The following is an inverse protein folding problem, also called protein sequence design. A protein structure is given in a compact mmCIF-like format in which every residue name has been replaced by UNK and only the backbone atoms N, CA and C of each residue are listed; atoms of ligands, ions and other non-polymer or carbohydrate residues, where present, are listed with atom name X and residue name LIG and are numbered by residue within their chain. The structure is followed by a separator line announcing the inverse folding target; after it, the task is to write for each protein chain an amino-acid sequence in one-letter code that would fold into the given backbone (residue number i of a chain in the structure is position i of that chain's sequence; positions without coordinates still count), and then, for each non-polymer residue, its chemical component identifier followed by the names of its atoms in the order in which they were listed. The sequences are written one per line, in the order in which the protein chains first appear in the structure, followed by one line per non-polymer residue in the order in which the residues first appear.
data_IF_460413218614
#
_entry.id   IF_460413218614
#
_cell.length_a   1.000
_cell.length_b   1.000
_cell.length_c   1.000
_cell.angle_alpha   90.00
_cell.angle_beta   90.00
_cell.angle_gamma   90.00
#
_symmetry.space_group_name_H-M   'P 1'
#
loop_
_entity.id
_entity.type
_entity.pdbx_description
1 polymer ?
#
# COMPACT_ATOMS: atom_id res chain seq x y z
N UNK A 1 -9.21 -31.68 -24.95
CA UNK A 1 -8.03 -31.35 -26.13
C UNK A 1 -8.08 -30.21 -26.66
N UNK A 2 -9.28 -29.32 -27.00
CA UNK A 2 -9.74 -28.26 -27.31
C UNK A 2 -9.06 -27.27 -26.65
N UNK A 3 -9.44 -27.08 -25.31
CA UNK A 3 -9.18 -25.99 -24.40
C UNK A 3 -7.82 -25.79 -23.91
N UNK A 4 -6.66 -27.12 -24.46
CA UNK A 4 -5.42 -26.52 -23.83
C UNK A 4 -4.33 -26.66 -25.15
N UNK A 5 -5.64 -26.66 -26.41
CA UNK A 5 -4.90 -25.94 -27.93
C UNK A 5 -5.00 -24.28 -28.08
N UNK A 6 -6.74 -24.34 -27.45
CA UNK A 6 -6.73 -22.82 -27.14
C UNK A 6 -5.68 -21.78 -26.50
N UNK A 7 -5.20 -22.20 -25.04
CA UNK A 7 -4.42 -21.89 -24.33
C UNK A 7 -2.79 -21.76 -24.66
N UNK A 8 -3.01 -22.78 -25.61
CA UNK A 8 -1.39 -22.64 -26.11
C UNK A 8 -1.28 -21.67 -27.67
N UNK A 9 -2.53 -21.59 -28.40
CA UNK A 9 -2.60 -20.74 -29.44
C UNK A 9 -2.45 -19.26 -28.48
N UNK A 10 -3.24 -19.00 -27.54
CA UNK A 10 -3.46 -17.67 -27.13
C UNK A 10 -1.92 -17.43 -26.01
N UNK A 11 -1.02 -18.30 -25.44
CA UNK A 11 0.26 -17.92 -24.90
C UNK A 11 1.36 -17.70 -26.39
N UNK A 12 1.36 -18.42 -27.58
CA UNK A 12 2.17 -18.30 -28.73
C UNK A 12 2.03 -17.13 -29.54
N UNK A 13 1.16 -16.67 -29.14
CA UNK A 13 0.21 -15.17 -30.03
C UNK A 13 0.95 -13.75 -29.27
N UNK A 14 1.97 -13.27 -30.33
CA UNK A 14 2.10 -12.60 -29.74
C UNK A 14 1.87 -11.31 -29.42
N UNK A 15 2.77 -10.29 -28.31
CA UNK A 15 2.25 -8.85 -27.78
C UNK A 15 1.31 -8.56 -28.43
N UNK A 16 0.05 -7.75 -28.87
CA UNK A 16 0.01 -6.77 -30.34
C UNK A 16 0.25 -4.78 -29.51
N UNK A 17 -0.10 -4.99 -28.44
CA UNK A 17 0.57 -3.97 -27.56
C UNK A 17 1.78 -3.43 -27.51
N UNK A 18 2.46 -2.58 -27.47
CA UNK A 18 3.44 -2.06 -27.27
C UNK A 18 3.54 -0.62 -26.37
N UNK A 19 3.03 -1.12 -25.36
CA UNK A 19 2.76 0.30 -24.22
C UNK A 19 2.75 -0.75 -22.79
N UNK A 20 2.65 0.05 -21.62
CA UNK A 20 3.06 -0.47 -20.32
C UNK A 20 1.29 -0.13 -19.80
N UNK A 21 0.82 -1.20 -19.52
CA UNK A 21 -0.56 -1.26 -18.67
C UNK A 21 -0.23 -1.49 -17.28
N UNK A 22 -0.96 -0.60 -16.47
CA UNK A 22 -0.96 -0.22 -15.42
C UNK A 22 -2.57 -0.96 -14.21
N UNK A 23 -2.19 -1.15 -13.21
CA UNK A 23 -3.29 -1.06 -12.38
C UNK A 23 -2.65 -1.18 -11.26
N UNK A 24 -3.30 -0.79 -9.90
CA UNK A 24 -3.33 -0.95 -8.65
C UNK A 24 -4.18 -1.05 -7.99
N UNK A 25 -4.32 -1.96 -6.89
CA UNK A 25 -5.11 -2.51 -5.64
C UNK A 25 -7.06 -2.75 -6.89
N UNK A 26 -6.83 -3.25 -7.53
CA UNK A 26 -7.62 -3.83 -8.78
C UNK A 26 -8.53 -2.75 -8.97
N UNK A 27 -7.96 -1.56 -9.64
CA UNK A 27 -8.85 -0.51 -10.33
C UNK A 27 -8.39 0.63 -9.49
N UNK A 28 -7.35 1.04 -9.01
CA UNK A 28 -7.48 2.25 -8.88
C UNK A 28 -6.53 2.97 -8.97
N UNK A 29 -5.97 4.16 -9.09
CA UNK A 29 -4.99 5.20 -9.60
C UNK A 29 -4.10 5.72 -8.30
N UNK A 30 -3.84 4.32 -8.23
CA UNK A 30 -2.51 4.84 -6.95
C UNK A 30 -1.55 4.20 -6.74
N UNK A 31 -0.74 4.22 -5.66
CA UNK A 31 0.26 3.29 -5.03
C UNK A 31 1.52 3.49 -5.71
N UNK A 32 2.62 2.79 -5.77
CA UNK A 32 3.75 2.55 -6.85
C UNK A 32 3.37 2.38 -8.21
N UNK A 33 2.95 1.70 -8.90
CA UNK A 33 2.03 1.66 -10.37
C UNK A 33 1.86 3.38 -10.55
N UNK A 34 1.58 4.13 -10.06
CA UNK A 34 1.09 5.87 -10.26
C UNK A 34 2.69 6.27 -10.24
N UNK A 35 3.14 5.93 -8.67
CA UNK A 35 4.37 6.79 -9.03
C UNK A 35 5.44 6.49 -10.38
N UNK A 36 5.37 4.86 -10.88
CA UNK A 36 6.08 4.61 -11.68
C UNK A 36 5.85 5.29 -13.51
N UNK A 37 4.28 5.34 -13.21
CA UNK A 37 3.81 5.91 -14.84
C UNK A 37 3.74 7.33 -14.54
N UNK A 38 3.71 7.91 -13.82
CA UNK A 38 3.83 9.61 -14.13
C UNK A 38 6.25 9.64 -14.17
N UNK A 39 6.67 9.11 -13.52
CA UNK A 39 8.27 9.02 -13.83
C UNK A 39 8.30 8.09 -15.37
N UNK A 40 7.43 7.53 -15.67
CA UNK A 40 7.56 7.01 -16.87
C UNK A 40 7.11 7.87 -18.13
N UNK A 41 6.12 8.60 -17.91
CA UNK A 41 5.42 9.60 -18.61
C UNK A 41 6.83 11.16 -18.42
N UNK A 42 7.39 11.37 -17.91
CA UNK A 42 8.53 12.09 -17.31
C UNK A 42 9.42 11.97 -18.42
N UNK A 43 10.21 10.34 -18.16
CA UNK A 43 11.44 10.12 -19.09
C UNK A 43 11.37 9.65 -20.22
N UNK A 44 9.66 9.53 -20.88
CA UNK A 44 9.83 8.50 -22.28
C UNK A 44 8.11 8.94 -22.44
N UNK A 45 7.79 10.26 -22.54
CA UNK A 45 6.59 10.14 -23.06
C UNK A 45 6.18 10.29 -24.30
N UNK A 46 7.06 9.52 -24.94
CA UNK A 46 6.39 8.78 -26.08
C UNK A 46 5.92 7.72 -26.03
N UNK A 47 6.19 6.92 -24.55
CA UNK A 47 5.89 5.17 -24.65
C UNK A 47 3.93 5.38 -23.86
N UNK A 48 3.55 4.77 -24.42
CA UNK A 48 1.64 4.67 -24.26
C UNK A 48 1.91 4.13 -23.23
N UNK A 49 1.06 4.70 -22.26
CA UNK A 49 0.65 4.36 -20.77
C UNK A 49 -0.68 4.04 -20.48
N UNK A 50 -1.21 3.31 -20.25
CA UNK A 50 -2.97 2.77 -20.32
C UNK A 50 -3.05 2.63 -18.66
N UNK A 51 -3.81 2.73 -18.26
CA UNK A 51 -4.34 2.42 -16.91
C UNK A 51 -5.72 1.63 -16.61
N UNK A 52 -5.58 0.85 -16.10
CA UNK A 52 -6.93 -0.30 -16.33
C UNK A 52 -7.37 0.45 -14.67
N UNK A 53 -8.51 1.06 -14.45
CA UNK A 53 -8.96 1.53 -13.31
C UNK A 53 -10.52 1.12 -13.27
N UNK A 54 -11.11 1.48 -11.99
CA UNK A 54 -12.55 1.28 -11.75
C UNK A 54 -13.76 2.23 -12.44
N UNK A 55 -14.82 2.33 -12.93
CA UNK A 55 -15.50 3.26 -13.76
C UNK A 55 -15.26 4.57 -12.94
N UNK A 56 -15.54 4.41 -12.12
CA UNK A 56 -15.75 5.78 -10.68
C UNK A 56 -14.24 6.39 -10.32
N UNK A 57 -12.76 5.64 -10.83
CA UNK A 57 -11.72 6.14 -11.34
C UNK A 57 -11.01 6.70 -12.32
N UNK A 58 -11.84 6.44 -13.05
CA UNK A 58 -11.60 7.33 -14.63
C UNK A 58 -10.85 8.36 -14.82
N UNK A 59 -11.52 9.18 -13.88
CA UNK A 59 -11.00 10.70 -13.86
C UNK A 59 -10.16 10.88 -13.07
N UNK A 60 -9.84 10.19 -12.50
CA UNK A 60 -7.89 10.62 -11.45
C UNK A 60 -6.86 9.92 -12.22
N UNK A 61 -7.32 9.47 -13.33
CA UNK A 61 -5.76 9.09 -14.19
C UNK A 61 -5.82 10.46 -15.14
N UNK A 62 -4.14 10.94 -14.86
CA UNK A 62 -4.36 11.84 -15.90
C UNK A 62 -4.27 11.59 -17.44
N UNK A 63 -4.31 12.71 -18.03
CA UNK A 63 -4.28 13.27 -19.45
C UNK A 63 -3.47 11.93 -20.84
N UNK A 64 -2.15 12.06 -19.58
CA UNK A 64 -1.09 11.77 -20.47
C UNK A 64 -1.15 10.22 -20.79
N UNK A 65 -2.10 9.64 -19.42
CA UNK A 65 -2.73 8.09 -20.31
C UNK A 65 -4.23 8.18 -20.52
N UNK A 66 -3.82 6.95 -20.91
CA UNK A 66 -5.49 6.23 -21.21
C UNK A 66 -5.82 5.58 -20.20
N UNK A 67 -6.84 6.07 -19.75
CA UNK A 67 -7.83 5.08 -18.24
C UNK A 67 -9.03 4.28 -19.14
N UNK A 68 -9.28 2.92 -18.51
CA UNK A 68 -9.83 1.72 -19.19
C UNK A 68 -10.51 1.07 -18.25
N UNK A 69 -11.86 1.08 -18.08
CA UNK A 69 -12.75 0.47 -17.17
C UNK A 69 -12.09 -1.30 -17.04
N UNK A 70 -11.57 -1.54 -15.99
CA UNK A 70 -11.11 -2.71 -15.77
C UNK A 70 -12.06 -3.80 -16.12
N UNK A 71 -13.29 -3.51 -15.33
CA UNK A 71 -14.35 -4.94 -15.45
C UNK A 71 -14.87 -4.70 -17.00
N UNK A 72 -14.03 -4.00 -18.10
CA UNK A 72 -14.53 -4.32 -19.27
C UNK A 72 -13.98 -5.31 -20.18
N UNK A 73 -14.55 -5.98 -21.31
CA UNK A 73 -13.61 -6.61 -22.65
C UNK A 73 -12.77 -5.81 -22.89
N UNK A 74 -12.82 -4.40 -23.24
CA UNK A 74 -11.41 -3.96 -23.64
C UNK A 74 -10.21 -3.68 -22.20
N UNK A 75 -10.46 -3.85 -21.52
CA UNK A 75 -9.64 -4.07 -20.18
C UNK A 75 -8.77 -5.51 -20.27
N UNK A 76 -9.76 -6.07 -20.15
CA UNK A 76 -9.17 -7.65 -20.45
C UNK A 76 -7.89 -7.61 -21.55
N UNK A 77 -8.55 -7.21 -22.66
CA UNK A 77 -7.43 -7.43 -24.05
C UNK A 77 -6.89 -6.13 -23.75
N UNK A 78 -6.50 -4.93 -23.28
CA UNK A 78 -5.15 -4.36 -23.08
C UNK A 78 -4.17 -4.57 -22.11
N UNK A 79 -4.62 -5.68 -20.84
CA UNK A 79 -4.16 -5.93 -20.20
C UNK A 79 -3.61 -7.70 -20.83
N UNK A 80 -4.08 -8.35 -21.44
CA UNK A 80 -3.53 -9.47 -22.17
C UNK A 80 -2.91 -8.94 -23.57
N UNK A 81 -3.06 -7.94 -23.57
CA UNK A 81 -2.16 -7.73 -25.47
C UNK A 81 -1.15 -7.13 -25.04
N UNK A 82 -1.11 -6.50 -23.97
CA UNK A 82 0.31 -5.83 -23.28
C UNK A 82 1.73 -6.33 -23.33
N UNK A 83 2.73 -5.78 -23.79
CA UNK A 83 4.20 -5.68 -23.71
C UNK A 83 4.39 -5.99 -22.54
N UNK A 84 4.01 -5.07 -21.20
CA UNK A 84 4.53 -4.66 -19.97
C UNK A 84 3.36 -4.67 -19.12
N UNK A 85 3.04 -5.03 -18.37
CA UNK A 85 1.53 -4.98 -16.91
C UNK A 85 2.59 -5.04 -15.91
N UNK A 86 1.70 -3.60 -15.31
CA UNK A 86 2.56 -4.00 -13.75
C UNK A 86 1.07 -4.06 -12.72
N UNK A 87 1.70 -4.05 -11.67
CA UNK A 87 0.27 -3.99 -10.70
C UNK A 87 1.15 -4.13 -8.76
N UNK A 88 0.13 -3.89 -7.99
CA UNK A 88 0.90 -4.31 -6.77
C UNK A 88 -0.22 -5.26 -6.15
N UNK A 89 -0.55 -6.03 -6.66
CA UNK A 89 -1.91 -7.36 -5.81
C UNK A 89 -1.76 -8.63 -6.41
N UNK A 90 -0.90 -8.97 -7.41
CA UNK A 90 -0.95 -10.26 -8.26
C UNK A 90 -2.40 -10.53 -9.07
N UNK A 91 -2.28 -9.22 -9.80
CA UNK A 91 -3.65 -9.57 -10.19
C UNK A 91 -3.98 -10.45 -11.41
N UNK A 92 -3.12 -11.64 -11.13
CA UNK A 92 -2.92 -12.82 -12.12
C UNK A 92 -2.83 -13.37 -11.20
N UNK A 93 -2.77 -13.35 -9.89
CA UNK A 93 -2.23 -14.53 -9.18
C UNK A 93 -3.32 -15.96 -8.96
N UNK A 94 -3.57 -17.32 -9.06
CA UNK A 94 -4.44 -17.87 -8.50
C UNK A 94 -4.51 -17.93 -6.96
N UNK A 95 -5.10 -17.88 -6.34
CA UNK A 95 -5.38 -17.93 -4.76
C UNK A 95 -5.46 -19.40 -4.59
N UNK A 96 -6.01 -19.96 -5.27
CA UNK A 96 -6.67 -21.43 -5.01
C UNK A 96 -5.05 -22.68 -5.08
N UNK A 97 -4.21 -22.38 -4.01
CA UNK A 97 -3.31 -23.67 -3.87
C UNK A 97 -3.56 -24.46 -2.74
N UNK A 98 -5.43 -24.26 -2.01
CA UNK A 98 -5.64 -24.99 -1.16
C UNK A 98 -6.00 -26.68 -1.48
N UNK A 99 -5.75 -26.80 -3.06
CA UNK A 99 -6.22 -27.95 -3.46
C UNK A 99 -4.29 -28.64 -3.05
N UNK A 100 -4.23 -29.75 -1.97
CA UNK A 100 -3.44 -30.59 -1.69
C UNK A 100 -2.88 -31.54 -2.48
N UNK A 101 -3.72 -31.75 -3.74
CA UNK A 101 -3.54 -32.84 -4.79
C UNK A 101 -2.37 -32.45 -5.93
N UNK A 102 -1.57 -33.62 -6.04
CA UNK A 102 -0.39 -33.21 -6.92
C UNK A 102 -1.18 -32.40 -8.58
N UNK A 103 -2.19 -33.14 -9.04
CA UNK A 103 -2.93 -33.12 -10.29
C UNK A 103 -3.60 -31.60 -10.16
N UNK A 104 -4.08 -31.00 -9.41
CA UNK A 104 -4.33 -29.70 -8.56
C UNK A 104 -3.24 -28.64 -9.28
N UNK A 105 -2.32 -28.65 -8.52
CA UNK A 105 -0.90 -28.01 -8.28
C UNK A 105 -0.26 -28.09 -9.65
N UNK A 106 -0.53 -29.22 -10.60
CA UNK A 106 0.96 -29.22 -11.73
C UNK A 106 -0.49 -28.70 -12.88
N UNK A 107 -2.12 -28.47 -12.85
CA UNK A 107 -2.89 -27.94 -13.58
C UNK A 107 -2.50 -26.22 -13.00
N UNK A 108 -2.62 -26.18 -12.52
CA UNK A 108 -2.41 -24.57 -11.73
C UNK A 108 -1.27 -24.26 -12.48
N UNK A 109 0.19 -24.77 -12.36
CA UNK A 109 1.00 -24.62 -12.92
C UNK A 109 1.01 -24.20 -14.64
N UNK A 110 0.48 -25.14 -14.89
CA UNK A 110 -0.09 -25.52 -16.32
C UNK A 110 -1.10 -24.06 -17.05
N UNK A 111 -1.98 -23.59 -15.70
CA UNK A 111 -2.87 -22.25 -16.07
C UNK A 111 -2.12 -21.20 -16.12
N UNK A 112 -0.92 -20.67 -15.00
CA UNK A 112 -0.70 -19.68 -14.88
C UNK A 112 0.54 -19.74 -15.80
N UNK A 113 1.25 -21.00 -16.24
CA UNK A 113 2.52 -20.82 -17.29
C UNK A 113 2.13 -20.47 -18.26
N UNK A 114 0.48 -20.15 -18.61
CA UNK A 114 -0.12 -19.95 -20.35
C UNK A 114 -0.68 -18.53 -20.43
N UNK A 115 -0.97 -18.22 -19.04
CA UNK A 115 -1.46 -16.83 -18.63
C UNK A 115 -0.74 -15.84 -19.32
N UNK A 116 0.74 -15.66 -19.45
CA UNK A 116 1.43 -14.82 -19.87
C UNK A 116 1.68 -15.54 -21.28
N UNK A 117 2.12 -14.46 -21.83
CA UNK A 117 2.34 -14.60 -23.44
C UNK A 117 3.97 -14.84 -23.86
N UNK A 118 4.01 -15.32 -24.59
CA UNK A 118 5.48 -14.92 -25.22
C UNK A 118 6.54 -13.33 -25.41
N UNK A 119 7.43 -12.93 -24.98
CA UNK A 119 7.89 -11.73 -24.61
C UNK A 119 7.35 -10.57 -23.73
N UNK A 120 5.80 -11.09 -23.13
CA UNK A 120 5.49 -10.13 -21.80
C UNK A 120 6.40 -9.87 -20.96
N UNK A 121 6.37 -9.05 -20.12
CA UNK A 121 6.91 -8.55 -18.91
C UNK A 121 5.90 -8.24 -17.97
N UNK A 122 5.87 -8.86 -17.02
CA UNK A 122 5.13 -8.68 -15.67
C UNK A 122 5.94 -8.33 -14.53
N UNK A 123 5.66 -7.11 -14.01
CA UNK A 123 6.42 -7.02 -12.83
C UNK A 123 5.04 -6.32 -11.63
N UNK A 124 5.56 -6.57 -10.32
CA UNK A 124 4.78 -6.32 -9.04
C UNK A 124 5.12 -5.75 -8.04
N UNK A 125 4.74 -4.33 -8.07
CA UNK A 125 5.80 -3.81 -6.77
C UNK A 125 5.27 -4.28 -4.99
N UNK A 126 4.12 -5.56 -5.32
CA UNK A 126 3.58 -5.20 -3.75
C UNK A 126 3.10 -4.54 -3.18
N UNK A 127 2.86 -4.24 -2.26
CA UNK A 127 2.17 -2.70 -1.00
C UNK A 127 2.91 -2.44 0.09
N UNK A 128 4.18 -2.60 0.04
CA UNK A 128 4.88 -2.23 1.66
C UNK A 128 5.27 -3.44 2.15
N UNK A 129 6.27 -2.85 3.06
CA UNK A 129 7.29 -4.32 4.15
C UNK A 129 5.46 -4.32 5.24
N UNK A 130 5.35 -5.98 5.15
CA UNK A 130 3.99 -6.45 5.81
C UNK A 130 4.68 -6.73 7.20
N UNK A 131 3.67 -6.33 7.82
CA UNK A 131 3.44 -6.49 9.23
C UNK A 131 2.85 -7.34 9.84
N UNK A 132 1.63 -7.70 9.38
CA UNK A 132 0.90 -9.17 9.50
C UNK A 132 1.45 -10.13 8.40
N UNK A 133 1.44 -11.26 9.42
CA UNK A 133 1.82 -13.05 8.62
C UNK A 133 0.65 -12.87 7.18
N UNK A 134 1.02 -13.48 6.02
CA UNK A 134 0.93 -13.79 4.91
C UNK A 134 0.52 -15.11 4.16
N UNK A 135 -0.11 -15.01 3.64
CA UNK A 135 -0.28 -16.61 3.04
C UNK A 135 -0.28 -17.90 3.86
N UNK A 136 0.83 -18.88 3.66
CA UNK A 136 1.16 -19.81 4.79
C UNK A 136 1.80 -19.66 5.68
N UNK A 137 2.07 -18.18 6.51
CA UNK A 137 2.98 -17.88 7.50
C UNK A 137 2.00 -17.68 8.26
N UNK A 138 0.71 -17.07 7.93
CA UNK A 138 -0.52 -17.03 8.92
C UNK A 138 -0.53 -18.35 10.10
N UNK A 139 -0.87 -17.98 11.49
CA UNK A 139 -1.20 -19.17 12.33
C UNK A 139 -2.66 -19.61 12.38
N UNK A 140 -2.41 -21.10 11.93
CA UNK A 140 -3.16 -22.34 11.42
C UNK A 140 -3.74 -22.45 10.35
N UNK A 141 -2.76 -21.32 9.06
CA UNK A 141 -2.81 -21.88 7.64
C UNK A 141 -1.75 -22.05 7.38
N UNK A 142 -1.66 -23.39 7.00
CA UNK A 142 -0.72 -23.84 6.54
C UNK A 142 0.52 -24.24 4.92
N UNK A 143 -1.16 -24.13 3.99
CA UNK A 143 -1.22 -24.72 3.25
C UNK A 143 -1.83 -23.42 1.52
N UNK A 144 -1.82 -21.92 2.07
CA UNK A 144 -2.17 -20.77 1.55
C UNK A 144 -1.04 -20.14 0.83
N UNK A 145 -0.40 -20.25 -0.21
CA UNK A 145 1.08 -19.52 -1.20
C UNK A 145 0.05 -18.97 -2.05
N UNK A 146 0.86 -17.78 -2.57
CA UNK A 146 0.55 -17.39 -3.79
C UNK A 146 1.74 -17.90 -5.00
N UNK A 147 1.46 -17.81 -6.01
CA UNK A 147 2.52 -18.15 -7.19
C UNK A 147 2.09 -17.10 -8.44
N UNK A 148 2.59 -16.43 -8.83
CA UNK A 148 2.49 -15.52 -10.15
C UNK A 148 3.76 -15.95 -10.96
N UNK A 149 4.15 -17.57 -11.61
CA UNK A 149 5.08 -17.77 -12.40
C UNK A 149 5.10 -16.60 -13.71
N UNK A 150 6.45 -16.08 -14.27
CA UNK A 150 6.97 -15.24 -14.84
C UNK A 150 6.10 -13.55 -14.62
N UNK A 151 6.19 -13.42 -12.95
CA UNK A 151 6.12 -12.24 -12.68
C UNK A 151 7.36 -11.98 -12.13
N UNK A 152 8.03 -10.49 -11.99
CA UNK A 152 9.29 -10.20 -11.11
C UNK A 152 8.35 -9.52 -9.94
N UNK A 153 8.93 -9.90 -9.05
CA UNK A 153 8.59 -8.83 -8.07
C UNK A 153 9.75 -7.85 -7.26
N UNK A 154 9.49 -6.43 -7.18
CA UNK A 154 10.35 -5.07 -7.03
C UNK A 154 9.87 -4.93 -5.84
N UNK A 155 11.13 -4.87 -4.64
CA UNK A 155 10.54 -4.87 -3.57
C UNK A 155 11.93 -3.91 -3.06
N UNK A 156 11.50 -3.42 -1.55
CA UNK A 156 12.14 -2.48 -0.86
C UNK A 156 13.12 -2.88 -0.13
N UNK A 157 13.04 -3.98 0.39
CA UNK A 157 14.03 -4.76 1.54
C UNK A 157 14.27 -6.21 1.70
N UNK A 158 15.45 -6.60 2.43
CA UNK A 158 15.41 -8.04 2.46
C UNK A 158 14.14 -8.95 3.26
N UNK A 159 13.64 -8.69 4.32
CA UNK A 159 12.89 -8.84 5.10
C UNK A 159 11.73 -9.02 3.98
N UNK A 160 11.26 -7.96 3.17
CA UNK A 160 10.17 -8.42 2.73
C UNK A 160 10.34 -9.48 1.42
N UNK A 161 11.68 -9.62 1.08
CA UNK A 161 11.90 -10.73 0.12
C UNK A 161 11.90 -11.98 0.74
N UNK A 162 12.33 -11.99 1.96
CA UNK A 162 12.41 -13.28 2.50
C UNK A 162 11.12 -13.67 3.02
N UNK A 163 10.06 -13.11 2.77
CA UNK A 163 8.57 -13.29 3.26
C UNK A 163 7.84 -13.78 2.21
N UNK A 164 8.16 -12.86 1.02
CA UNK A 164 7.84 -13.19 -0.57
C UNK A 164 7.97 -14.61 -0.88
N UNK A 165 9.44 -14.72 -1.08
CA UNK A 165 10.21 -16.43 -0.93
C UNK A 165 9.41 -17.25 -0.25
N UNK A 166 8.88 -16.90 1.08
CA UNK A 166 8.22 -18.20 1.41
C UNK A 166 6.92 -18.25 1.29
N UNK A 167 6.17 -17.75 0.84
CA UNK A 167 4.99 -17.53 0.83
C UNK A 167 4.31 -17.35 -0.61
N UNK A 168 5.69 -17.54 -1.65
CA UNK A 168 5.54 -17.94 -3.40
C UNK A 168 6.39 -18.88 -3.24
N UNK A 169 6.82 -19.98 -2.37
CA UNK A 169 7.45 -20.96 -2.54
C UNK A 169 8.79 -20.69 -3.49
N UNK A 170 9.43 -19.41 -3.80
CA UNK A 170 10.50 -19.30 -4.38
C UNK A 170 10.26 -19.07 -5.82
N UNK A 171 8.79 -19.55 -6.46
CA UNK A 171 8.86 -19.33 -8.03
C UNK A 171 8.42 -18.26 -8.49
N UNK A 172 8.63 -16.96 -7.82
CA UNK A 172 8.36 -15.75 -8.33
C UNK A 172 10.07 -14.43 -8.57
N UNK A 173 10.97 -14.23 -9.53
CA UNK A 173 12.31 -13.84 -9.41
C UNK A 173 12.07 -12.37 -8.58
N UNK A 174 12.75 -12.16 -7.99
CA UNK A 174 12.69 -10.69 -7.18
C UNK A 174 14.23 -9.80 -7.62
N UNK A 175 13.47 -8.86 -7.58
CA UNK A 175 14.88 -7.68 -8.06
C UNK A 175 14.86 -6.57 -6.87
N UNK A 176 15.59 -6.60 -5.74
CA UNK A 176 15.53 -4.91 -5.18
C UNK A 176 15.58 -3.78 -5.61
N UNK A 177 15.43 -3.27 -5.47
CA UNK A 177 14.67 -1.87 -6.15
C UNK A 177 14.64 -0.33 -5.19
N UNK A 178 14.29 -0.63 -3.92
CA UNK A 178 13.14 -0.14 -3.70
C UNK A 178 11.65 -0.08 -3.46
N UNK A 179 10.62 0.85 -3.57
CA UNK A 179 9.34 0.81 -3.23
C UNK A 179 8.85 2.07 -3.68
N UNK A 180 8.56 2.52 -5.05
CA UNK A 180 8.38 3.56 -6.03
C UNK A 180 7.54 4.60 -5.06
N UNK A 181 6.49 4.11 -4.73
CA UNK A 181 5.38 5.16 -3.59
C UNK A 181 5.82 5.78 -2.45
N UNK A 182 7.25 5.06 -2.31
CA UNK A 182 8.47 6.08 -1.20
C UNK A 182 9.27 6.93 -2.18
N UNK A 183 9.00 7.20 -2.82
CA UNK A 183 10.35 7.97 -3.38
C UNK A 183 10.13 9.21 -3.12
N UNK A 184 8.21 10.05 -3.34
CA UNK A 184 7.77 10.95 -2.70
C UNK A 184 8.11 11.25 -1.79
N UNK A 185 8.68 10.11 -0.37
CA UNK A 185 9.13 11.19 0.93
C UNK A 185 10.23 11.76 1.11
N UNK A 186 11.37 11.00 0.21
CA UNK A 186 12.79 11.03 0.15
C UNK A 186 13.13 12.84 -0.05
N UNK A 187 12.55 13.28 -1.15
CA UNK A 187 13.01 14.71 -2.07
C UNK A 187 12.16 15.93 -2.14
N UNK A 188 10.78 15.63 -1.01
CA UNK A 188 10.12 16.70 -1.19
C UNK A 188 10.75 18.29 -0.19
N UNK A 189 10.44 19.03 -0.98
CA UNK A 189 10.56 20.58 -0.98
C UNK A 189 9.30 20.51 0.55
N UNK A 190 9.44 22.02 1.11
CA UNK A 190 8.78 22.79 1.75
C UNK A 190 7.46 22.91 1.25
N UNK A 191 7.81 23.61 -0.52
CA UNK A 191 7.09 24.18 -1.11
C UNK A 191 6.03 23.15 -1.81
N UNK A 192 6.41 21.88 -2.12
CA UNK A 192 5.81 20.95 -2.49
C UNK A 192 4.80 19.91 -1.65
N UNK A 193 5.14 20.32 -0.33
CA UNK A 193 4.41 19.55 0.33
C UNK A 193 2.75 20.67 0.89
N UNK A 194 3.43 22.13 0.90
CA UNK A 194 1.94 23.09 1.01
C UNK A 194 1.21 22.89 -0.11
N UNK A 195 1.99 23.06 -1.69
CA UNK A 195 1.30 22.49 -2.74
C UNK A 195 0.56 21.47 -2.74
N UNK A 196 0.72 19.86 -2.44
CA UNK A 196 -0.36 18.75 -1.79
C UNK A 196 -0.93 19.58 -0.62
N UNK A 197 -0.82 20.01 0.70
CA UNK A 197 -1.54 19.84 1.09
C UNK A 197 -2.73 21.19 0.87
N UNK A 198 -2.70 21.92 0.00
CA UNK A 198 -3.60 22.66 -0.81
C UNK A 198 -4.34 21.91 -1.92
N UNK A 199 -3.89 20.72 -2.61
CA UNK A 199 -4.78 19.73 -3.30
C UNK A 199 -5.57 19.09 -2.12
N UNK A 200 -4.66 18.55 -1.78
CA UNK A 200 -5.59 17.97 -0.21
C UNK A 200 -6.95 18.37 0.47
N UNK A 201 -6.76 20.08 0.14
CA UNK A 201 -7.59 20.75 0.93
C UNK A 201 -7.74 20.98 2.51
N UNK A 202 -5.90 20.63 3.12
CA UNK A 202 -5.35 20.86 3.97
C UNK A 202 -4.97 21.80 4.64
N UNK A 203 -4.89 22.47 6.01
CA UNK A 203 -4.75 23.93 6.45
C UNK A 203 -3.30 24.23 6.48
N UNK A 204 -3.14 25.22 5.65
CA UNK A 204 -1.51 25.94 5.72
C UNK A 204 -0.70 25.86 6.83
N UNK A 205 -1.54 26.37 7.10
CA UNK A 205 -0.78 26.93 8.83
C UNK A 205 -0.81 26.23 9.55
N UNK A 206 -1.49 24.78 9.69
CA UNK A 206 -1.64 24.14 10.72
C UNK A 206 -0.84 22.93 10.52
N UNK A 207 -0.23 22.07 11.60
CA UNK A 207 0.51 20.76 11.34
C UNK A 207 -0.70 19.50 11.39
N UNK A 208 -0.41 18.79 10.63
CA UNK A 208 -1.25 17.56 10.60
C UNK A 208 -0.68 16.03 11.21
N UNK A 209 -1.71 16.45 11.95
CA UNK A 209 -1.95 14.74 12.80
C UNK A 209 -2.58 13.62 11.97
N UNK A 210 -1.90 12.65 11.33
CA UNK A 210 -2.84 11.66 10.32
C UNK A 210 -2.97 10.57 11.00
N UNK A 211 -4.59 9.62 11.32
CA UNK A 211 -4.70 9.32 12.47
C UNK A 211 -5.53 8.07 11.25
N UNK A 212 -4.51 7.15 11.00
CA UNK A 212 -4.62 6.27 10.15
C UNK A 212 -4.92 4.52 10.92
N UNK A 213 -5.89 4.68 11.40
CA UNK A 213 -6.03 3.17 11.89
C UNK A 213 -6.66 2.03 11.38
N UNK A 214 -6.49 0.74 11.53
CA UNK A 214 -6.36 -0.78 10.72
C UNK A 214 -7.94 -0.95 11.12
N UNK A 215 -8.50 -1.30 10.12
CA UNK A 215 -10.00 -1.51 10.09
C UNK A 215 -9.81 -3.62 10.81
N UNK A 216 -10.64 -4.02 11.32
CA UNK A 216 -11.41 -5.29 11.66
C UNK A 216 -11.91 -5.96 11.36
N UNK A 217 -11.60 -7.14 11.07
CA UNK A 217 -12.15 -8.06 10.66
C UNK A 217 -12.50 -9.44 11.54
N UNK A 218 -13.59 -9.24 11.93
CA UNK A 218 -13.79 -10.89 13.03
C UNK A 218 -14.65 -11.62 11.92
N UNK A 219 -14.03 -11.60 10.79
CA UNK A 219 -14.56 -12.60 9.32
C UNK A 219 -15.59 -12.31 9.02
N UNK A 220 -16.85 -11.38 9.33
CA UNK A 220 -17.53 -11.15 8.39
C UNK A 220 -17.37 -9.12 8.17
N UNK A 221 -17.27 -9.08 6.74
CA UNK A 221 -16.83 -8.10 5.80
C UNK A 221 -18.34 -7.07 5.77
N UNK A 222 -19.55 -7.91 6.52
CA UNK A 222 -20.79 -7.22 6.39
C UNK A 222 -21.16 -6.93 7.58
N UNK A 223 -20.67 -7.07 8.82
CA UNK A 223 -20.48 -6.91 10.30
C UNK A 223 -20.55 -5.32 10.79
N UNK A 224 -21.56 -5.04 11.41
CA UNK A 224 -21.36 -3.82 11.82
C UNK A 224 -19.98 -3.69 12.85
N UNK A 225 -19.90 -4.42 13.23
CA UNK A 225 -18.45 -4.69 14.24
C UNK A 225 -17.63 -4.09 13.20
N UNK A 226 -17.09 -4.46 12.05
CA UNK A 226 -15.91 -3.85 11.10
C UNK A 226 -16.02 -2.42 10.71
N UNK A 227 -17.18 -1.21 10.92
CA UNK A 227 -17.41 0.00 11.04
C UNK A 227 -17.27 0.66 12.46
N UNK A 228 -17.15 -0.46 13.65
CA UNK A 228 -16.82 0.47 14.72
C UNK A 228 -15.27 0.05 15.19
N UNK A 229 -14.70 -0.07 14.82
CA UNK A 229 -12.91 -0.38 14.71
C UNK A 229 -12.51 0.70 14.53
N UNK A 230 -12.45 1.28 13.61
CA UNK A 230 -11.68 3.04 13.51
C UNK A 230 -12.33 3.86 14.30
N UNK A 231 -13.39 4.39 14.56
CA UNK A 231 -14.05 4.43 15.39
C UNK A 231 -14.39 4.62 16.57
N UNK A 232 -14.35 3.37 17.03
CA UNK A 232 -14.34 2.92 18.54
C UNK A 232 -12.88 3.84 19.14
N UNK A 233 -11.97 3.73 18.10
CA UNK A 233 -10.33 4.01 18.36
C UNK A 233 -10.58 5.99 19.12
N UNK A 234 -11.18 5.92 17.89
CA UNK A 234 -11.53 7.98 17.87
C UNK A 234 -12.14 8.27 18.84
N UNK A 235 -13.13 7.17 19.56
CA UNK A 235 -13.84 7.45 20.64
C UNK A 235 -13.37 7.54 22.26
N UNK A 236 -12.28 6.48 22.13
CA UNK A 236 -11.59 6.69 23.03
C UNK A 236 -10.37 7.76 23.57
N UNK A 237 -10.45 8.76 22.68
CA UNK A 237 -9.81 9.72 22.15
C UNK A 237 -10.53 10.80 22.72
N UNK A 238 -10.20 11.94 24.03
CA UNK A 238 -10.20 13.24 23.58
C UNK A 238 -9.79 14.23 22.62
N UNK A 239 -10.18 14.15 21.44
CA UNK A 239 -9.42 14.94 20.30
C UNK A 239 -8.63 16.11 20.68
N UNK A 240 -9.45 17.09 21.78
CA UNK A 240 -9.31 18.46 22.23
C UNK A 240 -7.66 18.57 22.88
N UNK A 241 -7.74 17.13 23.77
CA UNK A 241 -6.64 16.94 25.03
C UNK A 241 -5.47 16.47 23.81
N UNK A 242 -5.92 15.45 23.00
CA UNK A 242 -4.83 14.85 22.22
C UNK A 242 -3.74 16.48 21.42
N UNK A 243 -4.47 17.20 20.72
CA UNK A 243 -4.53 18.20 19.83
C UNK A 243 -3.73 19.24 20.96
N UNK A 244 -3.69 19.49 22.18
CA UNK A 244 -3.22 20.42 23.12
C UNK A 244 -1.92 19.69 23.71
N UNK A 245 -1.75 18.31 23.60
CA UNK A 245 -0.51 17.89 23.87
C UNK A 245 0.69 17.85 22.60
N UNK A 246 0.54 17.62 21.71
CA UNK A 246 0.94 17.69 20.39
C UNK A 246 1.09 19.32 20.25
N UNK A 247 0.08 20.30 20.38
CA UNK A 247 0.26 21.33 20.22
C UNK A 247 1.64 21.84 21.42
N UNK A 248 1.22 21.67 22.74
CA UNK A 248 2.50 21.73 23.36
C UNK A 248 3.99 21.49 23.30
N UNK A 249 3.71 20.06 23.04
CA UNK A 249 5.47 19.32 22.51
C UNK A 249 5.92 19.96 21.34
N UNK A 250 5.13 20.17 20.47
CA UNK A 250 5.69 20.57 19.09
C UNK A 250 5.30 21.92 18.76
N UNK A 251 4.84 23.19 19.68
CA UNK A 251 4.82 24.51 19.69
C UNK A 251 4.50 24.78 18.42
N UNK A 252 3.08 24.19 18.14
CA UNK A 252 2.53 24.34 16.87
C UNK A 252 0.73 24.43 17.02
N UNK A 253 0.20 25.21 16.41
CA UNK A 253 -1.30 24.46 16.24
C UNK A 253 -1.45 22.96 15.25
N UNK A 254 -2.08 22.31 15.46
CA UNK A 254 -2.41 20.72 14.83
C UNK A 254 -3.99 20.94 14.50
N UNK A 255 -4.22 20.09 13.41
CA UNK A 255 -5.20 19.46 13.18
C UNK A 255 -5.58 17.76 12.82
N UNK A 256 -6.78 16.99 13.53
CA UNK A 256 -6.26 15.78 13.14
C UNK A 256 -7.18 15.40 11.59
N UNK A 257 -6.34 14.71 10.76
CA UNK A 257 -6.94 14.29 9.50
C UNK A 257 -7.13 12.46 9.86
N UNK A 258 -8.11 12.32 9.94
CA UNK A 258 -8.77 10.85 9.99
C UNK A 258 -8.66 10.28 8.40
N UNK A 259 -8.18 8.93 8.53
CA UNK A 259 -8.15 7.93 7.25
C UNK A 259 -8.66 7.01 7.83
N UNK A 260 -9.44 6.46 7.51
CA UNK A 260 -10.11 5.16 7.56
C UNK A 260 -10.04 4.22 6.80
N UNK A 261 -10.05 2.97 6.82
CA UNK A 261 -10.35 1.82 5.53
C UNK A 261 -11.62 2.22 5.34
N UNK A 262 -12.04 1.56 3.43
CA UNK A 262 -12.67 2.37 2.92
C UNK A 262 -13.87 1.21 3.29
N UNK A 263 -13.64 0.19 3.66
CA UNK A 263 -15.44 0.03 4.48
C UNK A 263 -15.50 0.27 5.71
N UNK A 264 -14.91 1.22 6.22
CA UNK A 264 -15.86 2.12 7.37
C UNK A 264 -15.79 3.46 6.89
N UNK A 265 -14.86 3.95 5.68
CA UNK A 265 -15.31 4.92 5.33
C UNK A 265 -16.99 5.19 5.17
N UNK A 266 -17.06 4.32 3.79
CA UNK A 266 -18.46 4.12 3.22
C UNK A 266 -19.59 4.08 4.30
N UNK A 267 -19.32 3.76 5.32
CA UNK A 267 -20.76 3.54 6.94
C UNK A 267 -20.17 5.07 7.74
N UNK A 268 -19.29 5.90 8.10
CA UNK A 268 -19.17 6.86 8.37
C UNK A 268 -20.05 8.47 7.71
N UNK A 269 -21.19 8.77 8.48
CA UNK A 269 -21.61 10.13 8.39
C UNK A 269 -20.64 11.62 8.87
N UNK A 270 -19.96 11.78 7.73
CA UNK A 270 -18.40 12.93 7.87
C UNK A 270 -19.30 13.98 8.66
N UNK A 271 -20.56 14.76 8.14
CA UNK A 271 -21.24 15.64 9.23
C UNK A 271 -21.85 15.40 10.55
N UNK A 272 -21.89 14.76 10.63
CA UNK A 272 -21.91 14.00 12.51
C UNK A 272 -20.24 14.34 13.49
N UNK A 273 -19.42 13.26 12.27
CA UNK A 273 -17.96 13.96 12.61
C UNK A 273 -17.49 15.06 13.02
N UNK A 274 -17.55 16.04 12.18
CA UNK A 274 -17.79 17.44 11.96
C UNK A 274 -17.80 18.38 13.02
N UNK A 275 -19.48 17.74 13.40
CA UNK A 275 -20.28 18.86 14.54
C UNK A 275 -19.77 18.22 15.45
N UNK A 276 -19.66 16.60 15.87
CA UNK A 276 -19.27 16.04 16.91
C UNK A 276 -17.87 16.96 17.66
N UNK A 277 -16.88 16.97 16.92
CA UNK A 277 -15.73 17.17 17.25
C UNK A 277 -15.35 18.81 16.97
N UNK A 278 -16.15 19.59 16.57
CA UNK A 278 -15.75 21.05 16.48
C UNK A 278 -15.11 21.54 15.17
N UNK A 279 -15.12 21.10 14.17
CA UNK A 279 -14.56 20.99 13.26
C UNK A 279 -12.75 20.49 13.06
N UNK A 280 -12.14 19.57 14.18
CA UNK A 280 -11.12 19.71 14.68
C UNK A 280 -10.46 18.59 13.68
N UNK A 281 -11.24 17.41 13.12
CA UNK A 281 -11.05 16.64 12.41
C UNK A 281 -11.48 16.60 11.17
N UNK A 282 -11.08 16.55 9.98
CA UNK A 282 -10.40 16.51 8.98
C UNK A 282 -10.73 15.10 7.97
N UNK A 283 -11.69 14.91 6.84
CA UNK A 283 -11.79 13.71 6.42
C UNK A 283 -10.63 13.24 5.43
N UNK A 284 -9.61 12.56 6.14
CA UNK A 284 -8.47 12.31 5.05
C UNK A 284 -9.00 10.84 4.14
N UNK A 285 -10.02 10.62 3.41
CA UNK A 285 -10.37 9.40 2.83
C UNK A 285 -10.99 10.26 1.01
N UNK A 286 -11.08 11.52 1.04
CA UNK A 286 -11.56 12.26 0.20
C UNK A 286 -10.41 12.02 -1.60
N UNK A 287 -9.22 11.23 -1.30
CA UNK A 287 -8.15 11.22 -2.21
C UNK A 287 -8.12 9.42 -2.01
N UNK A 288 -7.15 8.96 -2.76
CA UNK A 288 -7.40 7.68 -3.01
C UNK A 288 -5.83 7.04 -2.27
N UNK A 289 -4.82 7.75 -2.98
CA UNK A 289 -3.62 7.58 -2.57
C UNK A 289 -3.15 7.69 -0.83
N UNK A 290 -2.87 6.82 -0.21
CA UNK A 290 -2.30 6.89 1.20
C UNK A 290 -0.94 7.76 0.86
N UNK A 291 -0.05 8.05 0.45
CA UNK A 291 1.41 8.12 0.36
C UNK A 291 1.22 9.87 0.12
N UNK A 292 0.38 10.41 -0.27
CA UNK A 292 -0.13 11.69 -0.81
C UNK A 292 -0.80 12.70 0.61
N UNK A 293 -1.15 11.76 1.87
CA UNK A 293 -1.49 12.30 3.04
C UNK A 293 -0.07 12.37 4.02
N UNK A 294 0.63 10.77 4.14
CA UNK A 294 2.20 10.59 4.52
C UNK A 294 2.70 11.77 4.41
N UNK A 295 2.60 12.02 3.02
CA UNK A 295 3.59 13.78 2.78
C UNK A 295 3.56 14.67 3.80
N UNK A 296 2.11 15.09 3.45
CA UNK A 296 1.27 15.74 4.35
C UNK A 296 1.34 15.72 5.99
N UNK A 297 1.31 15.32 6.40
CA UNK A 297 1.16 14.70 7.70
C UNK A 297 2.77 15.03 8.37
N UNK A 298 2.92 15.77 9.76
CA UNK A 298 3.32 16.14 10.12
C UNK A 298 4.26 14.98 11.68
N UNK A 299 2.63 14.58 12.07
CA UNK A 299 3.01 13.32 12.83
C UNK A 299 2.23 12.19 12.33
N UNK A 300 2.57 10.92 12.17
CA UNK A 300 1.62 9.64 12.07
C UNK A 300 1.14 9.01 13.07
N UNK A 301 -0.26 8.73 13.99
CA UNK A 301 -0.62 7.65 14.37
C UNK A 301 -1.49 6.63 14.00
N UNK A 302 -0.92 5.53 14.01
CA UNK A 302 -2.15 4.19 13.61
C UNK A 302 -1.55 3.04 14.74
N UNK A 303 -2.30 1.98 14.14
CA UNK A 303 -2.18 0.96 14.97
C UNK A 303 -1.17 -0.24 14.47
N UNK A 304 -1.87 -1.22 13.39
CA UNK A 304 -1.29 -2.63 12.87
C UNK A 304 -1.28 -2.53 11.33
N UNK A 305 -0.74 -0.88 10.84
CA UNK A 305 -1.18 -0.55 9.43
C UNK A 305 0.79 -0.38 9.15
N UNK A 306 0.92 -1.12 8.15
CA UNK A 306 2.24 -1.11 7.07
C UNK A 306 2.47 0.25 6.08
N UNK A 307 1.86 1.46 6.88
CA UNK A 307 1.95 2.70 6.41
C UNK A 307 3.27 3.44 7.43
N UNK A 308 3.54 2.74 8.77
CA UNK A 308 4.43 3.12 9.60
C UNK A 308 5.79 3.04 8.99
N UNK A 309 5.78 2.12 8.56
CA UNK A 309 7.07 1.52 7.93
C UNK A 309 7.91 2.84 6.87
N UNK A 310 6.90 2.85 5.64
CA UNK A 310 7.16 4.17 5.07
C UNK A 310 7.18 5.46 5.46
N UNK A 311 6.42 5.78 6.50
CA UNK A 311 6.12 6.99 7.51
C UNK A 311 7.31 7.36 8.26
N UNK A 312 8.23 6.32 8.14
CA UNK A 312 9.76 6.22 8.65
C UNK A 312 10.81 7.12 7.57
N UNK A 313 10.65 6.94 6.38
CA UNK A 313 11.24 7.90 5.96
C UNK A 313 11.31 9.31 5.86
N UNK A 314 10.13 9.34 6.29
CA UNK A 314 10.59 10.80 6.78
C UNK A 314 10.89 11.49 8.04
N UNK A 315 11.37 10.70 8.90
CA UNK A 315 12.31 11.07 10.00
C UNK A 315 11.41 12.02 10.72
N UNK A 316 9.72 11.82 11.05
CA UNK A 316 8.69 12.50 11.30
C UNK A 316 8.05 11.83 12.52
N UNK A 317 7.17 12.20 13.27
CA UNK A 317 7.22 11.59 14.96
C UNK A 317 5.92 10.30 14.29
N UNK A 318 6.20 9.22 14.91
CA UNK A 318 5.13 8.32 14.59
C UNK A 318 4.58 7.48 15.97
N UNK A 319 3.52 7.13 16.21
CA UNK A 319 2.47 7.05 17.65
C UNK A 319 1.86 5.53 17.29
N UNK A 320 1.62 4.13 18.21
CA UNK A 320 1.05 3.29 18.02
C UNK A 320 -0.02 3.93 18.62
N UNK A 321 -1.37 4.05 18.56
CA UNK A 321 -2.10 3.48 19.45
C UNK A 321 -3.05 2.61 19.30
N UNK A 322 -3.23 1.37 20.09
CA UNK A 322 -3.62 -0.15 19.83
C UNK A 322 -4.14 -0.43 21.02
N UNK A 323 -5.41 -0.20 21.67
CA UNK A 323 -6.12 -0.52 22.75
C UNK A 323 -6.37 -1.45 22.82
N UNK A 324 -6.67 -2.17 21.82
CA UNK A 324 -6.95 -3.68 21.81
C UNK A 324 -5.70 -4.72 21.38
N UNK A 325 -4.54 -4.57 20.97
CA UNK A 325 -3.37 -5.56 21.03
C UNK A 325 -3.74 -6.47 21.75
N UNK A 326 -3.25 -7.55 23.06
CA UNK A 326 -3.81 -8.11 23.69
C UNK A 326 -5.04 -9.38 23.11
N UNK A 327 -6.26 -8.32 22.50
CA UNK A 327 -7.19 -9.05 21.56
C UNK A 327 -6.54 -9.01 19.90
N UNK A 328 -6.07 -8.54 19.44
CA UNK A 328 -5.75 -8.36 18.10
C UNK A 328 -4.49 -9.72 18.32
N UNK A 329 -3.54 -9.83 18.75
CA UNK A 329 -3.18 -11.64 18.92
C UNK A 329 -3.32 -12.12 18.88
N UNK A 330 -4.26 -12.33 19.46
CA UNK A 330 -5.61 -13.56 19.65
C UNK A 330 -6.19 -14.08 18.48
N UNK A 331 -7.06 -12.74 18.27
CA UNK A 331 -8.30 -13.22 16.84
C UNK A 331 -7.45 -13.27 15.72
N UNK A 332 -6.36 -12.22 15.54
CA UNK A 332 -6.04 -11.80 14.08
C UNK A 332 -4.64 -13.09 13.52
N UNK A 333 -4.68 -12.80 12.29
CA UNK A 333 -3.66 -13.80 11.85
C UNK A 333 -1.81 -13.71 12.22
N UNK A 334 -1.85 -12.63 13.39
CA UNK A 334 -0.06 -12.39 13.75
C UNK A 334 0.23 -11.66 13.08
N UNK A 335 1.63 -11.13 13.30
CA UNK A 335 2.59 -10.33 13.31
C UNK A 335 3.91 -10.89 12.84
N UNK A 336 4.61 -10.47 12.05
CA UNK A 336 6.03 -10.67 12.17
C UNK A 336 6.99 -9.90 12.85
N UNK A 337 6.31 -8.81 13.23
CA UNK A 337 7.26 -7.96 14.38
C UNK A 337 6.89 -8.06 15.90
N UNK A 338 7.49 -8.22 16.79
CA UNK A 338 6.91 -7.68 17.82
C UNK A 338 6.50 -6.25 17.95
N UNK A 339 5.47 -6.00 18.12
CA UNK A 339 5.46 -4.46 18.55
C UNK A 339 6.52 -3.51 19.80
N UNK A 340 6.69 -4.45 20.59
CA UNK A 340 7.60 -3.89 21.38
C UNK A 340 8.93 -3.33 20.76
N UNK A 341 9.23 -4.25 19.90
CA UNK A 341 10.59 -4.10 18.83
C UNK A 341 10.09 -2.92 17.73
N UNK A 342 9.44 -2.68 17.25
CA UNK A 342 9.70 -1.63 16.68
C UNK A 342 9.69 -0.26 17.05
N UNK A 343 10.08 0.40 16.13
CA UNK A 343 10.86 2.14 16.57
C UNK A 343 9.54 2.91 17.33
N UNK A 344 8.74 2.30 17.21
CA UNK A 344 7.50 3.07 17.50
C UNK A 344 6.83 3.57 19.20
N UNK A 345 6.54 4.33 19.49
CA UNK A 345 5.73 4.30 21.13
C UNK A 345 4.65 3.40 20.47
N UNK A 346 4.28 2.93 21.37
CA UNK A 346 2.89 1.94 21.26
C UNK A 346 2.52 2.13 22.76
N UNK A 347 0.97 2.62 22.76
CA UNK A 347 -0.19 2.97 23.78
C UNK A 347 -1.18 2.31 23.63
N UNK A 348 -1.53 1.59 25.05
CA UNK A 348 -3.05 0.60 24.73
C UNK A 348 -3.92 1.72 25.25
N UNK A 349 -3.62 2.48 26.27
CA UNK A 349 -4.68 3.62 26.69
C UNK A 349 -4.54 5.04 26.32
N UNK A 350 -5.36 5.65 26.23
CA UNK A 350 -4.95 7.28 25.91
C UNK A 350 -4.36 8.28 26.44
N UNK A 351 -4.17 7.53 27.92
CA UNK A 351 -2.97 8.51 28.96
C UNK A 351 -1.86 8.10 28.71
N UNK A 352 -1.38 7.28 28.31
CA UNK A 352 -0.52 6.43 27.79
C UNK A 352 0.43 7.16 26.43
N UNK A 353 -0.70 7.37 25.49
CA UNK A 353 -0.73 8.27 24.25
C UNK A 353 -0.17 9.53 24.26
N UNK A 354 -0.73 9.73 25.41
CA UNK A 354 -0.12 11.43 25.83
C UNK A 354 0.92 11.81 26.65
N UNK A 355 1.36 10.85 27.48
CA UNK A 355 2.34 10.73 27.94
C UNK A 355 3.38 10.24 26.93
N UNK A 356 3.19 9.59 25.74
CA UNK A 356 4.06 9.05 24.91
C UNK A 356 4.63 10.17 23.83
N UNK A 357 3.31 11.51 23.63
CA UNK A 357 3.39 12.15 23.47
C UNK A 357 4.50 13.72 23.44
N UNK A 358 4.36 13.62 24.67
CA UNK A 358 4.73 14.75 26.13
C UNK A 358 6.52 14.45 26.23
N UNK A 359 7.00 12.75 26.18
CA UNK A 359 8.13 11.80 26.19
C UNK A 359 9.16 12.07 25.05
N UNK A 360 7.96 12.40 23.72
CA UNK A 360 9.16 12.23 22.47
C UNK A 360 10.08 12.78 22.45
N UNK A 361 10.92 11.91 21.77
CA UNK A 361 12.58 12.34 21.76
C UNK A 361 13.00 11.55 20.33
N UNK A 362 13.08 13.19 19.41
CA UNK A 362 13.51 12.82 18.27
C UNK A 362 14.83 12.02 18.07
N UNK A 363 15.73 12.23 18.77
CA UNK A 363 17.34 11.70 18.28
C UNK A 363 16.97 10.38 18.50
N UNK A 364 16.75 10.42 19.43
CA UNK A 364 16.21 8.66 20.26
C UNK A 364 15.56 7.73 18.98
N UNK A 365 14.48 8.51 18.82
CA UNK A 365 13.02 8.18 17.89
C UNK A 365 14.14 7.60 16.26
N UNK A 366 14.96 8.62 15.89
CA UNK A 366 15.52 8.62 14.44
C UNK A 366 16.72 7.49 14.49
N UNK A 367 17.38 7.03 15.70
CA UNK A 367 18.44 5.93 15.54
C UNK A 367 17.53 4.96 15.59
N UNK A 368 16.11 4.84 16.31
CA UNK A 368 15.73 3.58 16.29
C UNK A 368 14.98 3.48 15.24
N UNK A 369 14.75 4.28 14.35
CA UNK A 369 13.86 3.93 13.08
C UNK A 369 15.49 3.04 12.24
N UNK A 370 16.43 4.60 11.99
CA UNK A 370 17.45 4.12 11.32
C UNK A 370 18.05 2.23 11.62
N UNK A 371 18.29 2.17 12.65
CA UNK A 371 18.54 0.41 13.17
C UNK A 371 17.54 -0.12 12.94
N UNK A 372 16.12 0.01 13.03
CA UNK A 372 15.41 -0.70 12.47
C UNK A 372 15.14 -0.98 10.56
N UNK A 373 15.57 -0.08 9.80
CA UNK A 373 15.93 -0.02 8.54
C UNK A 373 17.07 -0.85 8.46
N UNK A 374 18.40 -0.73 8.91
CA UNK A 374 18.94 -1.22 9.01
C UNK A 374 19.16 -2.68 8.73
N UNK A 375 18.23 -3.11 10.43
CA UNK A 375 17.69 -4.79 10.55
C UNK A 375 16.92 -5.36 9.51
N UNK A 376 16.24 -4.90 8.51
CA UNK A 376 15.61 -5.28 7.89
C UNK A 376 15.81 -5.21 6.09
N UNK A 377 16.92 -4.38 6.15
CA UNK A 377 17.88 -4.85 4.90
C UNK A 377 17.53 -3.84 4.08
N UNK A 378 16.92 -2.63 4.18
CA UNK A 378 16.36 -1.17 3.50
C UNK A 378 17.01 -0.84 2.05
N UNK A 379 16.48 -0.76 1.16
CA UNK A 379 17.01 -0.28 -0.13
C UNK A 379 16.40 1.07 -0.75
N UNK A 380 15.69 1.27 0.07
CA UNK A 380 14.89 2.80 -0.32
C UNK A 380 15.93 4.05 -0.51
N UNK A 381 16.07 4.48 -1.64
CA UNK A 381 16.58 5.92 -1.54
C UNK A 381 16.26 7.23 -1.78
N UNK A 382 14.67 7.00 -2.32
CA UNK A 382 13.92 7.95 -3.46
C UNK A 382 14.19 7.73 -4.92
N UNK A 383 14.79 6.61 -5.22
CA UNK A 383 14.97 6.23 -7.01
C UNK A 383 14.60 5.06 -7.19
N UNK A 384 13.19 4.78 -6.68
CA UNK A 384 12.72 3.41 -7.26
C UNK A 384 11.94 2.91 -8.28
N UNK A 385 11.29 4.35 -8.81
CA UNK A 385 10.13 4.79 -9.82
C UNK A 385 11.50 4.50 -11.23
N UNK A 386 12.60 5.68 -10.79
CA UNK A 386 13.21 5.83 -12.22
C UNK A 386 13.90 4.16 -12.62
N UNK A 387 14.74 3.32 -11.73
CA UNK A 387 15.06 2.11 -11.77
C UNK A 387 14.10 1.33 -12.33
N UNK A 388 12.70 1.13 -12.08
CA UNK A 388 11.48 1.04 -12.79
C UNK A 388 11.33 1.41 -13.95
N UNK A 389 11.12 2.29 -13.82
CA UNK A 389 11.17 3.10 -15.75
C UNK A 389 12.19 2.38 -16.57
N UNK A 390 13.50 2.85 -16.17
CA UNK A 390 14.52 2.15 -17.33
C UNK A 390 14.08 0.75 -17.62
N UNK A 391 14.29 -0.33 -16.67
CA UNK A 391 13.50 -1.41 -16.81
C UNK A 391 12.17 -1.31 -17.90
N UNK A 392 11.13 -0.81 -17.96
CA UNK A 392 10.19 -0.98 -18.67
C UNK A 392 10.33 -0.24 -20.06
N UNK A 393 11.17 0.86 -19.99
CA UNK A 393 11.79 1.48 -21.32
C UNK A 393 12.56 0.35 -21.80
N UNK A 394 13.42 0.16 -21.61
CA UNK A 394 14.56 -1.24 -22.01
C UNK A 394 13.31 -2.29 -22.69
N UNK A 395 12.62 -2.87 -21.84
CA UNK A 395 11.88 -3.95 -22.29
C UNK A 395 11.00 -3.83 -23.71
N UNK A 396 9.87 -2.71 -23.74
CA UNK A 396 9.26 -2.20 -24.79
C UNK A 396 9.80 -1.80 -25.89
N UNK A 397 11.51 -1.24 -25.96
CA UNK A 397 12.04 -1.10 -27.07
C UNK A 397 12.57 -2.84 -27.86
N UNK A 398 12.93 -3.54 -27.12
CA UNK A 398 13.22 -4.73 -27.45
C UNK A 398 12.11 -5.37 -28.10
#
# INVERSE_FOLDING_TARGET
MNNMLQLIRKKLSPTTLNAAVFTSFNGRYSDSPKAISQKLHELAPEIPIIWLVSADQIKSVPTYAKAIDIDTQAGEEAWNKAKVRIDNVFCDASTNLNKTDLKSKILFGIKTYFKTKKGQKRYTTWHGTPLKMMGRDQIGNTNVGFSCPNTTLLLGNEFTKEVMERITYGTMPVQMIGCPRNDLLFNLTSNDIQVKKAELGLPAHKKVLLFAPTFRSDGDINNDNVYRSGINQLELMNVSKLLDAFSKRFSSEWVLVCRFHYHVDAKINWEDISVRYNGSIINGNSFPDMADYLVCADALMTDASSCMFDYMFTGRPCFLFFPDLDNYNKVERGMYFDINELPFSCSQSFDNLLESVGNFNESSYASKCNSFLNRIGNVDDGHASERVTEMIIHDLKK
#
